data_IF_382189951463
#
_entry.id   IF_382189951463
#
_cell.length_a   1.000
_cell.length_b   1.000
_cell.length_c   1.000
_cell.angle_alpha   90.00
_cell.angle_beta   90.00
_cell.angle_gamma   90.00
#
_symmetry.space_group_name_H-M   'P 1'
#
loop_
_entity.id
_entity.type
_entity.pdbx_description
1 polymer ?
#
# COMPACT_ATOMS: atom_id res chain seq x y z
N UNK A 1 -6.94 11.76 -10.09
CA UNK A 1 -6.44 10.48 -10.94
C UNK A 1 -5.90 9.78 -9.31
N UNK A 2 -6.20 8.44 -9.89
CA UNK A 2 -6.04 7.69 -8.36
C UNK A 2 -5.06 6.43 -9.18
N UNK A 3 -3.52 6.02 -8.06
CA UNK A 3 -2.59 4.93 -8.70
C UNK A 3 -2.75 3.93 -7.27
N UNK A 4 -3.44 2.79 -7.90
CA UNK A 4 -2.92 1.44 -7.27
C UNK A 4 -1.37 1.31 -6.77
N UNK A 5 -1.12 0.84 -6.20
CA UNK A 5 0.50 -0.02 -6.02
C UNK A 5 0.33 -1.36 -5.52
N UNK A 6 0.89 -2.29 -6.11
CA UNK A 6 1.25 -3.38 -5.97
C UNK A 6 2.42 -4.40 -5.80
N UNK A 7 3.15 -5.18 -5.18
CA UNK A 7 4.15 -5.60 -5.50
C UNK A 7 4.11 -7.09 -5.16
N UNK A 8 4.81 -7.94 -5.83
CA UNK A 8 4.76 -9.83 -5.60
C UNK A 8 6.65 -10.03 -6.01
N UNK A 9 6.86 -11.34 -5.35
CA UNK A 9 7.96 -11.48 -5.06
C UNK A 9 7.71 -12.46 -6.31
N UNK A 10 8.89 -13.18 -6.98
CA UNK A 10 9.39 -14.40 -7.45
C UNK A 10 9.04 -15.72 -6.77
N UNK A 11 8.60 -17.05 -7.50
CA UNK A 11 8.89 -18.37 -6.69
C UNK A 11 10.10 -18.15 -5.74
N UNK A 12 11.15 -18.08 -6.17
CA UNK A 12 12.42 -18.34 -5.38
C UNK A 12 12.66 -16.82 -4.41
N UNK A 13 11.72 -16.01 -4.50
CA UNK A 13 12.50 -14.74 -3.62
C UNK A 13 13.42 -13.90 -3.99
N UNK A 14 13.90 -14.38 -4.98
CA UNK A 14 15.60 -13.15 -5.57
C UNK A 14 14.85 -12.10 -6.03
N UNK A 15 13.79 -11.73 -6.90
CA UNK A 15 13.09 -10.85 -7.10
C UNK A 15 12.00 -10.34 -7.05
N UNK A 16 11.66 -8.84 -6.94
CA UNK A 16 10.22 -8.49 -6.96
C UNK A 16 9.68 -7.69 -7.65
N UNK A 17 8.68 -7.80 -8.52
CA UNK A 17 7.86 -6.71 -10.11
C UNK A 17 7.08 -5.99 -8.92
N UNK A 18 6.96 -4.85 -9.46
CA UNK A 18 5.93 -4.01 -8.69
C UNK A 18 5.01 -3.41 -10.29
N UNK A 19 3.55 -3.13 -9.76
CA UNK A 19 2.66 -2.94 -10.74
C UNK A 19 1.98 -1.74 -9.88
N UNK A 20 2.31 -0.16 -10.80
CA UNK A 20 1.51 1.03 -10.66
C UNK A 20 0.59 1.36 -11.62
N UNK A 21 -0.79 1.29 -11.47
CA UNK A 21 -1.80 1.37 -12.02
C UNK A 21 -2.94 2.99 -12.12
N UNK A 22 -2.62 3.47 -13.12
CA UNK A 22 -3.54 4.79 -12.68
C UNK A 22 -4.69 4.72 -13.43
N UNK A 23 -5.88 5.22 -12.35
CA UNK A 23 -7.29 5.27 -12.93
C UNK A 23 -7.86 6.92 -12.64
N UNK A 24 -9.10 7.05 -13.92
CA UNK A 24 -9.59 8.42 -13.33
C UNK A 24 -10.71 7.77 -12.52
N UNK A 25 -11.12 8.77 -11.83
CA UNK A 25 -12.26 8.90 -10.74
C UNK A 25 -13.25 9.55 -11.22
N UNK A 26 -14.23 9.66 -11.26
CA UNK A 26 -14.87 8.84 -10.94
C UNK A 26 -15.92 7.18 -11.49
N UNK A 27 -15.42 7.32 -12.83
CA UNK A 27 -15.32 6.44 -13.46
C UNK A 27 -14.57 5.09 -13.76
N UNK A 28 -13.65 5.04 -13.10
CA UNK A 28 -13.05 4.11 -12.72
C UNK A 28 -11.83 3.70 -14.51
N UNK A 29 -11.54 4.90 -15.27
CA UNK A 29 -10.77 4.62 -16.76
C UNK A 29 -9.07 4.59 -16.73
N UNK A 30 -8.88 3.26 -16.97
CA UNK A 30 -7.80 3.12 -16.45
C UNK A 30 -6.99 3.85 -17.70
N UNK A 31 -5.82 4.92 -17.12
CA UNK A 31 -5.33 6.07 -17.80
C UNK A 31 -4.13 5.53 -18.09
N UNK A 32 -2.78 4.62 -17.05
CA UNK A 32 -2.01 4.07 -17.15
C UNK A 32 -0.92 2.96 -16.41
N UNK A 33 -0.27 2.20 -16.96
CA UNK A 33 0.04 0.78 -16.45
C UNK A 33 1.49 0.98 -16.15
N UNK A 34 2.59 0.93 -15.52
CA UNK A 34 3.59 0.46 -15.64
C UNK A 34 4.29 -0.42 -14.35
N UNK A 35 5.46 -1.37 -14.63
CA UNK A 35 6.06 -2.05 -14.05
C UNK A 35 7.31 -2.12 -13.45
N UNK A 36 8.13 -2.36 -12.85
CA UNK A 36 9.63 -2.62 -12.33
C UNK A 36 9.62 -4.03 -11.56
N UNK A 37 10.77 -4.60 -12.17
CA UNK A 37 11.53 -5.64 -11.66
C UNK A 37 12.87 -4.87 -11.23
N UNK A 38 12.97 -6.13 -9.99
CA UNK A 38 13.87 -5.60 -8.78
C UNK A 38 14.37 -6.66 -8.33
N UNK A 39 15.87 -7.06 -7.92
CA UNK A 39 16.47 -8.09 -7.11
C UNK A 39 16.46 -7.57 -5.85
N UNK A 40 15.93 -8.40 -5.05
CA UNK A 40 15.75 -8.21 -3.53
C UNK A 40 17.07 -8.50 -3.37
N UNK A 41 17.65 -7.45 -1.98
CA UNK A 41 18.73 -7.10 -1.48
C UNK A 41 18.93 -7.44 0.00
N UNK A 42 17.30 -7.11 0.37
CA UNK A 42 17.58 -7.26 1.79
C UNK A 42 16.70 -8.53 2.37
N UNK A 43 16.88 -9.59 3.11
CA UNK A 43 16.49 -10.89 3.46
C UNK A 43 15.01 -10.42 4.32
N UNK A 44 14.19 -11.13 4.70
CA UNK A 44 12.92 -10.90 5.29
C UNK A 44 13.46 -11.01 6.76
N UNK A 45 13.17 -9.36 7.33
CA UNK A 45 12.88 -9.20 8.45
C UNK A 45 11.83 -8.52 8.84
N UNK A 46 10.97 -8.68 10.36
CA UNK A 46 9.90 -8.52 10.51
C UNK A 46 9.48 -6.92 10.80
N UNK A 47 9.19 -6.39 10.36
CA UNK A 47 8.77 -4.87 10.70
C UNK A 47 9.76 -3.90 9.82
N UNK A 48 10.61 -4.60 8.57
CA UNK A 48 11.39 -3.93 7.30
C UNK A 48 10.85 -4.28 6.43
N UNK A 49 9.47 -5.01 5.87
CA UNK A 49 9.01 -5.25 4.91
C UNK A 49 8.97 -4.44 3.69
N UNK A 50 8.81 -3.26 4.04
CA UNK A 50 9.05 -1.46 3.50
C UNK A 50 9.92 -1.27 2.36
N UNK A 51 11.31 -1.95 2.97
CA UNK A 51 12.70 -1.76 2.55
C UNK A 51 13.19 -2.80 1.51
N UNK A 52 12.15 -3.95 1.45
CA UNK A 52 11.86 -5.22 0.55
C UNK A 52 11.25 -4.40 -0.88
N UNK A 53 10.18 -4.14 -0.56
CA UNK A 53 9.38 -3.53 -1.49
C UNK A 53 9.41 -2.43 -2.44
N UNK A 54 9.44 -1.62 -1.53
CA UNK A 54 9.10 -0.06 -1.87
C UNK A 54 10.65 0.97 -3.27
N UNK A 55 11.39 0.15 -3.34
CA UNK A 55 12.92 -0.02 -4.46
C UNK A 55 11.91 -0.03 -5.29
N UNK A 56 11.21 -1.13 -5.87
CA UNK A 56 10.96 -1.95 -7.04
C UNK A 56 8.73 -0.91 -7.32
N UNK A 57 8.35 -0.48 -6.11
CA UNK A 57 7.43 0.28 -6.21
C UNK A 57 7.64 1.56 -6.44
N UNK A 58 9.03 1.91 -6.02
CA UNK A 58 9.15 3.91 -6.84
C UNK A 58 9.56 3.32 -8.20
N UNK A 59 10.22 2.41 -8.79
CA UNK A 59 10.97 2.07 -9.77
C UNK A 59 9.72 2.13 -10.65
N UNK A 60 8.38 1.57 -10.03
CA UNK A 60 7.64 1.50 -11.37
C UNK A 60 7.22 2.68 -11.63
N UNK A 61 6.73 3.54 -10.28
CA UNK A 61 6.06 4.79 -10.07
C UNK A 61 6.91 6.06 -10.89
N UNK A 62 8.75 6.36 -11.02
CA UNK A 62 9.87 6.49 -11.86
C UNK A 62 8.74 6.82 -13.47
N UNK A 63 8.67 5.61 -13.65
CA UNK A 63 8.49 5.03 -15.47
C UNK A 63 6.63 5.82 -15.79
N UNK A 64 6.07 6.54 -15.11
CA UNK A 64 4.72 7.26 -15.16
C UNK A 64 4.96 8.22 -15.25
N UNK A 65 4.18 8.58 -16.65
CA UNK A 65 3.89 9.85 -17.38
C UNK A 65 2.15 10.47 -16.78
N UNK A 66 1.72 9.89 -16.51
CA UNK A 66 0.78 10.60 -15.69
C UNK A 66 0.92 10.69 -14.26
N UNK A 67 0.40 11.71 -13.53
CA UNK A 67 0.85 12.02 -12.08
C UNK A 67 -0.33 12.24 -11.36
N UNK A 68 -0.36 11.12 -10.42
CA UNK A 68 -1.55 10.67 -9.40
C UNK A 68 -1.07 11.66 -8.51
N UNK A 69 -2.81 11.90 -7.92
CA UNK A 69 -3.16 13.29 -6.77
C UNK A 69 -2.90 12.14 -5.23
N UNK A 70 -2.99 10.93 -5.71
CA UNK A 70 -3.24 10.00 -4.40
C UNK A 70 -2.54 8.73 -5.03
N UNK A 71 -2.12 7.70 -4.21
CA UNK A 71 -1.65 6.59 -4.60
C UNK A 71 -2.66 5.07 -3.35
N UNK A 72 -2.69 4.60 -3.58
CA UNK A 72 -3.49 3.21 -2.75
C UNK A 72 -2.42 2.43 -2.94
N UNK A 73 -1.93 1.89 -1.52
CA UNK A 73 -0.54 0.85 -1.48
C UNK A 73 -1.41 -0.32 -0.90
N UNK A 74 -1.54 -1.48 -1.18
CA UNK A 74 -1.47 -3.36 -0.61
C UNK A 74 -0.14 -2.90 0.53
N UNK A 75 -0.56 -2.73 1.91
CA UNK A 75 -0.22 -2.56 2.57
C UNK A 75 -0.36 -1.80 3.76
N UNK A 76 0.35 -1.85 5.12
CA UNK A 76 -0.28 -0.95 5.66
C UNK A 76 0.86 0.62 6.09
N UNK A 77 0.20 1.28 6.30
CA UNK A 77 0.77 2.85 6.22
C UNK A 77 1.19 3.07 7.89
N UNK A 78 0.40 4.35 8.62
CA UNK A 78 0.62 4.40 9.84
C UNK A 78 0.13 3.33 10.93
N UNK A 79 -0.46 2.26 10.85
CA UNK A 79 -0.69 0.90 11.06
C UNK A 79 0.41 0.19 11.37
N UNK A 80 1.54 0.39 11.76
CA UNK A 80 3.10 -0.09 11.75
C UNK A 80 3.16 0.02 13.18
N UNK A 81 4.26 -1.18 13.97
CA UNK A 81 4.96 -0.69 15.25
C UNK A 81 5.66 1.11 15.13
N UNK A 82 6.12 0.76 14.23
CA UNK A 82 6.68 2.02 14.01
C UNK A 82 6.10 3.30 13.02
N UNK A 83 4.72 3.60 13.05
CA UNK A 83 4.19 4.25 12.59
C UNK A 83 4.16 4.34 11.21
N UNK A 84 5.49 3.76 10.43
CA UNK A 84 5.96 3.88 9.09
C UNK A 84 5.79 2.69 8.47
N UNK A 85 4.55 1.89 8.11
CA UNK A 85 4.58 1.13 7.11
C UNK A 85 4.84 1.31 5.63
N UNK A 86 4.57 0.41 4.62
CA UNK A 86 4.83 0.82 3.35
C UNK A 86 4.35 1.94 2.88
N UNK A 87 2.93 1.96 2.99
CA UNK A 87 2.44 3.14 2.28
C UNK A 87 2.70 4.69 2.72
N UNK A 88 2.93 4.78 4.08
CA UNK A 88 3.71 6.32 4.65
C UNK A 88 5.00 6.24 4.40
N UNK A 89 5.70 5.06 4.16
CA UNK A 89 7.22 5.31 3.98
C UNK A 89 7.21 5.15 2.29
N UNK A 90 6.67 4.93 1.33
CA UNK A 90 6.53 5.66 -0.08
C UNK A 90 5.83 7.10 0.00
N UNK A 91 4.92 7.55 0.50
CA UNK A 91 4.34 8.91 0.91
C UNK A 91 5.74 9.57 0.76
N UNK A 92 6.05 9.22 1.58
CA UNK A 92 8.39 10.31 1.88
C UNK A 92 9.16 10.50 0.65
N UNK A 93 8.77 9.50 -0.11
CA UNK A 93 9.59 9.72 -1.70
C UNK A 93 8.90 10.16 -2.96
N UNK A 94 7.93 9.89 -2.83
CA UNK A 94 6.40 10.36 -3.78
C UNK A 94 6.51 12.07 -3.47
N UNK A 95 6.32 12.26 -2.01
CA UNK A 95 5.57 13.88 -1.73
C UNK A 95 3.93 13.81 -2.03
N UNK A 96 3.49 12.74 -2.22
CA UNK A 96 1.82 12.69 -2.30
C UNK A 96 1.32 11.81 -0.92
N UNK A 97 0.26 12.47 -1.15
CA UNK A 97 -0.79 11.49 -0.59
C UNK A 97 -0.87 10.34 -0.45
N UNK A 98 -0.67 8.93 0.09
CA UNK A 98 -0.61 7.74 0.21
C UNK A 98 -1.51 6.94 1.35
N UNK A 99 -2.61 6.52 0.90
CA UNK A 99 -3.26 4.96 1.77
C UNK A 99 -2.66 4.32 1.78
N UNK A 100 -2.57 3.32 3.09
CA UNK A 100 -2.17 1.84 3.17
C UNK A 100 -3.70 1.13 3.36
N UNK A 101 -3.95 0.18 2.51
CA UNK A 101 -5.18 -1.12 2.33
C UNK A 101 -4.81 -2.49 2.61
N UNK A 102 -4.56 -2.54 4.20
CA UNK A 102 -4.06 -3.97 4.19
C UNK A 102 -5.30 -5.41 3.77
N UNK A 103 -5.07 -6.45 4.03
CA UNK A 103 -5.91 -7.23 3.60
C UNK A 103 -5.97 -8.12 5.73
N UNK A 104 -4.45 -7.62 6.21
CA UNK A 104 -4.64 -8.33 7.40
C UNK A 104 -3.90 -7.23 8.44
N UNK A 105 -4.69 -7.92 9.47
CA UNK A 105 -4.00 -6.42 10.42
C UNK A 105 -2.61 -7.17 11.40
N UNK A 106 -1.81 -5.93 11.04
CA UNK A 106 -0.21 -5.98 11.51
C UNK A 106 -0.46 -5.67 13.06
N UNK A 107 -0.99 -4.16 13.50
CA UNK A 107 -1.19 -4.30 15.10
C UNK A 107 -2.21 -3.65 15.48
N UNK A 108 -2.34 -2.92 16.62
CA UNK A 108 -3.81 -2.46 17.09
C UNK A 108 -4.63 -3.44 17.56
N UNK A 109 -6.08 -3.02 17.94
CA UNK A 109 -6.70 -3.84 18.29
C UNK A 109 -8.15 -2.60 17.45
N UNK A 110 -8.95 -3.40 17.73
CA UNK A 110 -10.64 -3.09 16.73
C UNK A 110 -11.82 -3.79 17.29
N UNK A 111 -13.13 -3.24 16.91
CA UNK A 111 -14.22 -3.79 17.85
C UNK A 111 -14.82 -4.39 16.02
N UNK A 112 -14.86 -5.43 16.20
CA UNK A 112 -15.55 -6.27 14.85
C UNK A 112 -16.35 -4.94 14.06
N UNK A 113 -16.50 -4.40 13.02
CA UNK A 113 -17.19 -3.53 12.08
C UNK A 113 -18.14 -4.24 11.94
N UNK A 114 -19.65 -4.04 11.97
CA UNK A 114 -20.72 -4.54 11.86
C UNK A 114 -20.79 -4.85 10.50
N UNK A 115 -21.73 -6.18 9.95
CA UNK A 115 -21.64 -7.07 8.57
C UNK A 115 -21.87 -6.29 7.30
N UNK A 116 -22.72 -4.80 7.39
CA UNK A 116 -22.69 -4.22 5.94
C UNK A 116 -21.70 -3.51 5.72
N UNK A 117 -22.05 -3.26 4.02
CA UNK A 117 -20.65 -3.09 3.38
C UNK A 117 -21.05 -1.72 3.46
N UNK A 118 -19.41 -0.89 4.04
CA UNK A 118 -19.51 0.49 4.49
C UNK A 118 -19.07 0.89 6.34
N UNK A 119 -19.56 -0.42 6.76
CA UNK A 119 -19.41 -0.13 8.45
C UNK A 119 -18.09 -0.40 8.49
N UNK A 120 -17.78 0.44 9.59
CA UNK A 120 -16.58 0.21 9.58
C UNK A 120 -15.99 0.99 11.10
N UNK A 121 -14.78 0.39 12.15
CA UNK A 121 -14.33 0.87 13.40
C UNK A 121 -12.94 1.28 13.74
N UNK A 122 -12.67 2.21 13.87
CA UNK A 122 -11.08 2.60 14.20
C UNK A 122 -10.36 1.74 14.67
N UNK A 123 -9.38 1.32 14.13
CA UNK A 123 -8.23 0.35 13.95
C UNK A 123 -7.07 1.29 15.90
N UNK A 124 -7.26 1.21 16.87
CA UNK A 124 -6.56 1.75 17.92
C UNK A 124 -5.08 1.14 18.49
N UNK A 125 -4.06 2.10 18.50
CA UNK A 125 -3.18 1.37 19.94
C UNK A 125 -3.05 2.23 20.83
N UNK A 126 -1.92 2.99 20.98
CA UNK A 126 -1.70 4.10 21.89
C UNK A 126 -2.65 5.35 21.21
N UNK A 127 -2.95 5.58 20.01
CA UNK A 127 -3.83 6.46 19.47
C UNK A 127 -4.47 6.05 18.26
N UNK A 128 -5.75 6.70 17.64
CA UNK A 128 -6.13 5.79 16.76
C UNK A 128 -4.89 5.62 14.89
N UNK A 129 -4.84 4.96 14.45
CA UNK A 129 -4.01 4.77 13.73
C UNK A 129 -4.64 4.01 12.12
N UNK A 130 -5.63 3.95 11.86
CA UNK A 130 -6.23 3.62 10.99
C UNK A 130 -7.78 3.20 11.03
N UNK A 131 -8.79 2.30 10.19
CA UNK A 131 -9.86 2.05 10.17
C UNK A 131 -10.03 0.25 9.99
N UNK A 132 -10.60 -0.09 10.12
CA UNK A 132 -10.83 -1.65 9.40
C UNK A 132 -12.68 -1.36 8.84
N UNK A 133 -12.37 -1.84 7.73
CA UNK A 133 -14.00 -1.62 7.00
C UNK A 133 -14.34 -2.55 6.40
N UNK A 134 -15.36 -2.45 6.71
CA UNK A 134 -16.13 -4.04 5.39
C UNK A 134 -16.69 -3.40 4.58
N UNK A 135 -15.61 -3.83 3.51
CA UNK A 135 -15.58 -3.67 1.91
C UNK A 135 -16.70 -4.16 0.89
N UNK A 136 -16.77 -5.60 1.58
CA UNK A 136 -17.94 -6.68 1.12
C UNK A 136 -18.72 -7.22 2.35
N UNK A 137 -20.14 -8.00 2.02
CA UNK A 137 -20.86 -8.40 2.66
C UNK A 137 -20.88 -9.77 2.26
#
# INVERSE_FOLDING_TARGET
MVAGLDCAFSKNGQKIVAAAVVLRLPDFELLEVKTAAKNVKIPYIPGLLSFREAPACIAAVEKLKVKPDLFLVDGQGIAHPRRLGLAAHLGLFFDKPTVGCAKSRLIGTFEQPAPEKGAYSFLKDQQIIGAVVRTRT
#
